data_IF_238793561176
#
_entry.id   IF_238793561176
#
_cell.length_a   1.000
_cell.length_b   1.000
_cell.length_c   1.000
_cell.angle_alpha   90.00
_cell.angle_beta   90.00
_cell.angle_gamma   90.00
#
_symmetry.space_group_name_H-M   'P 1'
#
loop_
_entity.id
_entity.type
_entity.pdbx_description
1 polymer ?
#
# COMPACT_ATOMS: atom_id res chain seq x y z
N UNK A 1 15.07 -8.88 -7.10
CA UNK A 1 15.24 -7.93 -7.04
C UNK A 1 17.12 -8.23 -6.78
N UNK A 2 17.88 -7.73 -7.03
CA UNK A 2 19.60 -8.22 -6.81
C UNK A 2 19.86 -7.73 -5.48
N UNK A 3 19.64 -6.63 -4.97
CA UNK A 3 19.43 -5.81 -3.71
C UNK A 3 18.83 -6.71 -2.80
N UNK A 4 17.79 -7.20 -2.51
CA UNK A 4 16.91 -8.10 -1.69
C UNK A 4 17.54 -9.00 -1.34
N UNK A 5 18.04 -9.60 -2.36
CA UNK A 5 19.24 -11.10 -2.51
C UNK A 5 20.58 -11.46 -1.69
N UNK A 6 20.59 -9.84 -1.80
CA UNK A 6 22.34 -9.80 -1.44
C UNK A 6 22.26 -9.24 0.23
N UNK A 7 21.34 -8.75 0.23
CA UNK A 7 20.68 -8.73 1.80
C UNK A 7 20.19 -9.90 2.72
N UNK A 8 19.70 -10.80 2.10
CA UNK A 8 19.06 -12.14 2.51
C UNK A 8 20.98 -12.92 2.48
N UNK A 9 21.77 -12.82 1.33
CA UNK A 9 22.76 -13.96 1.52
C UNK A 9 23.28 -12.92 2.74
N UNK A 10 23.59 -12.16 3.54
CA UNK A 10 24.40 -11.04 4.20
C UNK A 10 23.92 -11.92 5.71
N UNK A 11 22.59 -12.02 5.97
CA UNK A 11 21.60 -12.33 6.72
C UNK A 11 22.17 -13.67 7.22
N UNK A 12 21.75 -14.79 6.18
CA UNK A 12 22.24 -16.28 6.16
C UNK A 12 23.84 -16.80 6.58
N UNK A 13 24.97 -15.12 6.11
CA UNK A 13 25.99 -15.23 6.91
C UNK A 13 26.23 -15.07 8.14
N UNK A 14 25.76 -14.44 8.84
CA UNK A 14 25.43 -14.24 10.11
C UNK A 14 24.79 -14.89 11.01
N UNK A 15 24.18 -16.00 10.77
CA UNK A 15 23.59 -17.23 11.27
C UNK A 15 24.25 -17.68 12.23
N UNK A 16 25.43 -18.66 11.77
CA UNK A 16 26.37 -19.31 12.86
C UNK A 16 27.22 -18.31 13.50
N UNK A 17 27.20 -17.18 13.77
CA UNK A 17 27.73 -16.62 14.77
C UNK A 17 26.75 -16.08 15.95
N UNK A 18 25.51 -16.79 15.84
CA UNK A 18 24.56 -16.11 16.71
C UNK A 18 24.41 -17.19 17.55
N UNK A 19 24.57 -16.48 18.92
CA UNK A 19 24.54 -17.72 20.33
C UNK A 19 23.46 -17.92 20.95
N UNK A 20 21.61 -17.52 20.34
CA UNK A 20 21.35 -17.55 21.02
C UNK A 20 20.03 -17.91 20.22
N UNK A 21 19.13 -19.13 20.22
CA UNK A 21 18.30 -19.96 19.51
C UNK A 21 17.09 -18.83 18.71
N UNK A 22 16.80 -18.17 20.11
CA UNK A 22 15.55 -17.41 19.83
C UNK A 22 15.58 -16.20 18.08
N UNK A 23 17.24 -15.85 18.37
CA UNK A 23 17.81 -14.73 17.68
C UNK A 23 18.28 -15.37 16.26
N UNK A 24 18.19 -16.53 16.01
CA UNK A 24 18.53 -17.72 15.37
C UNK A 24 17.47 -17.48 14.62
N UNK A 25 15.92 -18.24 15.61
CA UNK A 25 15.14 -18.34 14.75
C UNK A 25 14.09 -16.91 14.29
N UNK A 26 14.15 -15.83 15.06
CA UNK A 26 13.97 -14.56 14.52
C UNK A 26 14.35 -14.19 13.18
N UNK A 27 15.91 -14.59 12.61
CA UNK A 27 16.86 -14.25 11.78
C UNK A 27 16.21 -15.11 10.19
N UNK A 28 16.01 -16.63 10.66
CA UNK A 28 15.73 -17.56 9.26
C UNK A 28 14.07 -16.86 9.32
N UNK A 29 12.92 -16.58 10.46
CA UNK A 29 11.77 -16.14 9.84
C UNK A 29 11.99 -15.30 9.30
N UNK A 30 12.45 -13.64 9.30
CA UNK A 30 13.23 -12.72 8.47
C UNK A 30 13.23 -12.92 7.20
N UNK A 31 14.28 -13.74 6.70
CA UNK A 31 15.08 -14.71 5.71
C UNK A 31 13.76 -15.39 4.67
N UNK A 32 13.26 -16.56 5.50
CA UNK A 32 12.02 -16.73 4.85
C UNK A 32 10.83 -16.04 4.21
N UNK A 33 10.39 -14.91 4.70
CA UNK A 33 9.33 -14.25 4.32
C UNK A 33 10.03 -13.29 3.40
N UNK A 34 11.31 -12.72 3.48
CA UNK A 34 12.41 -12.13 2.83
C UNK A 34 12.18 -13.23 0.76
N UNK A 35 12.41 -14.35 1.47
CA UNK A 35 12.42 -15.19 0.29
C UNK A 35 11.35 -15.23 -0.27
N UNK A 36 10.27 -15.30 0.44
CA UNK A 36 8.90 -15.33 -0.16
C UNK A 36 8.39 -14.50 -0.80
N UNK A 37 8.80 -13.01 -0.45
CA UNK A 37 8.85 -11.73 -1.55
C UNK A 37 9.05 -11.78 -2.90
N UNK A 38 10.72 -12.33 -2.76
CA UNK A 38 11.64 -12.45 -4.42
C UNK A 38 10.53 -13.42 -4.82
N UNK A 39 10.18 -14.24 -4.78
CA UNK A 39 9.34 -15.53 -5.39
C UNK A 39 8.37 -14.48 -6.14
N UNK A 40 7.40 -14.01 -4.83
CA UNK A 40 5.85 -12.91 -5.54
C UNK A 40 6.36 -12.07 -6.53
N UNK A 41 7.72 -11.43 -6.56
CA UNK A 41 8.15 -10.07 -7.70
C UNK A 41 8.70 -11.06 -8.88
N UNK A 42 9.16 -12.16 -8.83
CA UNK A 42 10.27 -13.06 -10.05
C UNK A 42 8.92 -14.31 -10.91
N UNK A 43 7.94 -13.92 -9.87
CA UNK A 43 6.69 -14.37 -11.08
C UNK A 43 6.24 -13.70 -12.12
N UNK A 44 6.50 -14.91 -13.73
CA UNK A 44 6.31 -14.13 -14.70
C UNK A 44 4.84 -12.70 -14.67
N UNK A 45 5.24 -11.80 -15.33
CA UNK A 45 4.31 -11.07 -15.31
C UNK A 45 3.59 -11.74 -16.48
N UNK A 46 2.24 -12.69 -16.24
CA UNK A 46 1.60 -12.64 -17.42
C UNK A 46 0.63 -11.03 -17.75
N UNK A 47 1.22 -11.01 -18.72
CA UNK A 47 0.27 -9.20 -19.18
C UNK A 47 -0.79 -10.55 -19.47
N UNK A 48 -1.86 -9.96 -18.18
CA UNK A 48 -3.26 -9.93 -18.31
C UNK A 48 -3.73 -9.45 -17.64
N UNK A 49 -4.17 -8.46 -17.80
CA UNK A 49 -4.71 -7.20 -17.14
C UNK A 49 -5.99 -7.45 -15.98
N UNK A 50 -6.88 -8.92 -16.72
CA UNK A 50 -7.42 -9.67 -16.01
C UNK A 50 -6.87 -10.35 -14.89
N UNK A 51 -5.59 -10.32 -15.15
CA UNK A 51 -5.09 -11.34 -13.52
C UNK A 51 -4.94 -10.63 -12.30
N UNK A 52 -4.51 -9.28 -12.31
CA UNK A 52 -4.29 -8.59 -11.50
C UNK A 52 -5.52 -8.08 -10.71
N UNK A 53 -6.75 -8.60 -11.22
CA UNK A 53 -7.93 -8.63 -11.00
C UNK A 53 -8.29 -9.61 -9.73
N UNK A 54 -7.92 -10.82 -9.81
CA UNK A 54 -7.93 -12.14 -9.29
C UNK A 54 -8.09 -12.22 -8.18
N UNK A 55 -8.93 -12.24 -7.33
CA UNK A 55 -8.94 -12.44 -6.25
C UNK A 55 -9.43 -11.60 -5.02
N UNK A 56 -8.57 -10.57 -4.98
CA UNK A 56 -8.41 -9.23 -3.88
C UNK A 56 -9.05 -7.89 -4.75
N UNK A 57 -8.78 -7.46 -5.60
CA UNK A 57 -8.88 -6.26 -6.45
C UNK A 57 -10.64 -5.84 -6.83
N UNK A 58 -11.07 -6.85 -7.49
CA UNK A 58 -12.24 -6.92 -8.32
C UNK A 58 -12.03 -6.66 -9.02
N UNK A 59 -12.64 -5.54 -10.23
CA UNK A 59 -12.70 -5.06 -11.56
C UNK A 59 -12.51 -3.53 -11.30
N UNK A 60 -11.65 -3.40 -12.66
CA UNK A 60 -11.14 -2.35 -12.42
C UNK A 60 -12.40 -1.65 -13.56
N UNK A 61 -13.56 -0.78 -13.39
CA UNK A 61 -14.04 -0.16 -14.59
C UNK A 61 -13.50 1.87 -14.96
N UNK A 62 -12.58 2.28 -13.86
CA UNK A 62 -12.03 3.28 -14.34
C UNK A 62 -10.43 3.33 -14.09
N UNK A 63 -9.93 4.27 -14.69
CA UNK A 63 -8.24 4.44 -14.06
C UNK A 63 -8.56 5.72 -14.30
N UNK A 64 -7.72 6.71 -13.64
CA UNK A 64 -7.36 7.79 -13.27
C UNK A 64 -6.16 8.33 -13.23
N UNK A 65 -5.39 9.63 -13.75
CA UNK A 65 -4.48 9.76 -12.83
C UNK A 65 -4.11 10.97 -12.51
N UNK A 66 -3.93 11.14 -10.71
CA UNK A 66 -4.62 11.96 -10.03
C UNK A 66 -3.45 12.36 -8.90
N UNK A 67 -3.31 13.06 -8.61
CA UNK A 67 -2.55 14.08 -7.28
C UNK A 67 -2.26 13.24 -6.42
N UNK A 68 -1.69 13.24 -5.22
CA UNK A 68 -1.64 12.93 -4.00
C UNK A 68 -0.88 13.52 -3.16
N UNK A 69 -1.75 13.74 -2.36
CA UNK A 69 -1.35 14.31 -0.45
C UNK A 69 -1.32 13.17 0.78
N UNK A 70 -0.87 13.78 1.53
CA UNK A 70 -1.06 12.12 2.55
C UNK A 70 -1.36 13.33 4.45
N UNK A 71 -2.08 12.44 5.20
CA UNK A 71 -2.34 13.00 5.83
C UNK A 71 -2.10 12.20 7.10
N UNK A 72 -1.88 12.57 8.60
CA UNK A 72 -2.52 11.63 9.65
C UNK A 72 -3.19 12.20 10.78
N UNK A 73 -3.42 11.22 11.77
CA UNK A 73 -4.14 12.12 13.01
C UNK A 73 -5.57 11.27 13.20
N UNK A 74 -6.20 11.81 14.19
CA UNK A 74 -7.28 10.97 14.84
C UNK A 74 -8.25 11.35 14.29
N UNK A 75 -9.37 10.88 14.80
CA UNK A 75 -10.90 11.04 14.51
C UNK A 75 -11.62 9.98 13.45
N UNK A 76 -12.64 10.58 12.88
CA UNK A 76 -13.74 9.88 12.43
C UNK A 76 -14.17 10.39 10.59
N UNK A 77 -13.60 9.45 9.60
CA UNK A 77 -13.90 10.02 8.41
C UNK A 77 -15.40 10.69 7.71
N UNK A 78 -15.64 10.97 6.57
CA UNK A 78 -16.97 11.54 6.32
C UNK A 78 -17.83 10.51 6.44
N UNK A 79 -17.29 8.95 6.42
CA UNK A 79 -18.22 7.89 6.51
C UNK A 79 -18.52 7.38 7.74
N UNK A 80 -17.79 7.68 9.05
CA UNK A 80 -17.74 7.65 10.29
C UNK A 80 -17.06 6.42 10.65
N UNK A 81 -16.35 6.39 9.64
CA UNK A 81 -14.86 5.11 10.03
C UNK A 81 -14.03 6.05 10.84
N UNK A 82 -12.86 4.85 11.40
CA UNK A 82 -11.26 5.76 11.91
C UNK A 82 -10.57 5.19 10.61
N UNK A 83 -10.06 6.43 9.92
CA UNK A 83 -8.99 6.58 9.31
C UNK A 83 -8.18 5.24 9.63
N UNK A 84 -7.44 4.52 8.61
CA UNK A 84 -7.00 3.71 9.10
C UNK A 84 -5.81 3.28 7.58
N UNK A 85 -4.56 2.54 7.88
CA UNK A 85 -3.39 2.28 7.26
C UNK A 85 -3.11 1.19 6.71
N UNK A 86 -3.33 0.32 6.20
CA UNK A 86 -3.32 -1.18 5.59
C UNK A 86 -2.60 -1.47 4.96
N UNK A 87 -1.36 -1.98 4.84
CA UNK A 87 -0.98 -2.19 3.78
C UNK A 87 -0.96 -3.66 3.02
N UNK A 88 -1.26 -3.69 3.56
CA UNK A 88 -1.89 -5.57 3.43
C UNK A 88 -3.79 -5.90 3.75
N UNK A 89 -4.17 -4.68 3.07
CA UNK A 89 -6.01 -4.80 2.98
C UNK A 89 -6.12 -3.40 3.02
N UNK A 90 -7.10 -3.49 3.54
CA UNK A 90 -8.15 -1.79 2.60
C UNK A 90 -7.61 -0.98 3.89
N UNK A 91 -7.15 1.01 3.30
CA UNK A 91 -7.14 1.87 3.69
C UNK A 91 -7.70 2.66 3.81
N UNK A 92 -7.91 3.86 4.16
CA UNK A 92 -8.93 5.00 3.74
C UNK A 92 -8.24 5.89 3.43
N UNK A 93 -8.90 6.92 2.37
CA UNK A 93 -7.98 8.00 1.87
C UNK A 93 -9.58 8.97 1.40
N UNK A 94 -9.24 10.17 1.87
CA UNK A 94 -9.89 11.10 1.41
C UNK A 94 -9.86 11.68 0.09
N UNK A 95 -11.24 12.08 -0.36
CA UNK A 95 -11.51 12.30 -1.49
C UNK A 95 -12.31 13.07 -2.15
N UNK A 96 -12.38 13.99 -3.44
CA UNK A 96 -13.62 14.71 -3.83
C UNK A 96 -14.47 14.00 -4.15
N UNK A 97 -15.49 13.99 -3.60
CA UNK A 97 -16.98 13.15 -3.64
C UNK A 97 -17.66 12.90 -5.24
N UNK A 98 -17.27 14.43 -5.69
CA UNK A 98 -17.77 14.67 -7.24
C UNK A 98 -16.66 14.13 -8.06
N UNK A 99 -16.06 13.61 -7.78
CA UNK A 99 -14.87 12.39 -8.56
C UNK A 99 -15.42 11.64 -8.45
N UNK A 100 -14.81 10.69 -7.24
CA UNK A 100 -14.76 9.49 -6.60
C UNK A 100 -15.96 9.55 -5.67
N UNK A 101 -16.86 9.15 -5.73
CA UNK A 101 -17.93 9.04 -4.69
C UNK A 101 -17.86 8.15 -3.37
N UNK A 102 -18.14 8.67 -2.28
CA UNK A 102 -17.70 8.20 -1.20
C UNK A 102 -17.89 6.67 -0.97
N UNK A 103 -17.59 5.45 -0.34
CA UNK A 103 -17.35 4.47 -0.35
C UNK A 103 -17.33 3.67 -1.51
N UNK A 104 -16.59 4.45 -2.56
CA UNK A 104 -15.75 3.50 -3.67
C UNK A 104 -14.96 2.50 -2.92
N UNK A 105 -14.41 1.85 -3.43
CA UNK A 105 -12.80 1.24 -3.73
C UNK A 105 -12.53 1.42 -4.47
N UNK A 106 -11.09 1.57 -4.22
CA UNK A 106 -9.98 1.82 -5.16
C UNK A 106 -8.77 1.73 -4.78
N UNK A 107 -7.50 1.13 -6.09
CA UNK A 107 -6.31 1.38 -5.66
C UNK A 107 -5.37 2.05 -6.08
N UNK A 108 -4.69 2.22 -5.71
CA UNK A 108 -3.79 3.44 -5.38
C UNK A 108 -2.24 2.95 -5.82
N UNK A 109 -1.48 3.51 -6.57
CA UNK A 109 -0.21 3.29 -7.05
C UNK A 109 0.54 3.32 -5.80
N UNK A 110 1.57 2.76 -5.22
CA UNK A 110 2.61 3.07 -4.15
C UNK A 110 1.94 3.28 -2.67
N UNK A 111 0.24 2.88 -2.77
CA UNK A 111 -0.59 2.88 -1.56
C UNK A 111 -0.99 1.46 -1.32
N UNK A 112 -2.20 0.82 -2.24
CA UNK A 112 -2.49 -0.08 -2.20
C UNK A 112 -4.28 0.10 -2.34
N UNK A 113 -4.89 -1.09 -1.95
CA UNK A 113 -6.29 -0.90 -2.14
C UNK A 113 -6.68 0.21 -0.75
N UNK A 114 -7.90 0.86 -1.29
CA UNK A 114 -8.33 1.81 -0.36
C UNK A 114 -9.77 2.04 -0.29
N UNK A 115 -10.26 2.61 0.10
CA UNK A 115 -11.85 2.89 0.58
C UNK A 115 -11.82 4.74 0.27
N UNK A 116 -13.08 5.11 -0.40
CA UNK A 116 -13.16 6.91 -0.43
C UNK A 116 -13.81 6.68 0.76
N UNK A 117 -13.09 7.13 2.25
CA UNK A 117 -13.93 7.42 3.59
C UNK A 117 -13.94 8.48 3.86
N UNK A 118 -13.28 9.60 3.44
CA UNK A 118 -13.45 11.08 3.85
C UNK A 118 -13.09 11.97 2.61
N UNK A 119 -13.68 13.30 3.56
CA UNK A 119 -13.55 14.79 2.60
C UNK A 119 -12.20 15.58 3.07
N UNK A 120 -12.23 16.51 2.22
CA UNK A 120 -11.19 17.35 2.88
C UNK A 120 -11.35 18.78 2.30
N UNK A 121 -11.17 20.02 2.72
CA UNK A 121 -11.54 21.66 2.54
C UNK A 121 -10.63 21.71 1.26
N UNK A 122 -9.68 20.93 1.18
CA UNK A 122 -8.52 21.37 0.16
C UNK A 122 -8.25 20.10 -1.10
N UNK A 123 -9.31 19.33 -0.37
CA UNK A 123 -9.25 18.04 -1.75
C UNK A 123 -10.52 17.97 -2.36
N UNK A 124 -9.80 19.17 -3.58
CA UNK A 124 -10.95 19.30 -4.55
C UNK A 124 -10.68 18.81 -6.02
N UNK A 125 -11.20 18.31 -7.19
CA UNK A 125 -11.24 17.85 -8.36
C UNK A 125 -9.93 16.33 -8.36
N UNK A 126 -9.05 16.26 -9.20
CA UNK A 126 -8.07 15.33 -9.25
C UNK A 126 -7.41 15.31 -8.65
N UNK A 127 -7.48 15.39 -6.87
CA UNK A 127 -6.63 15.17 -6.09
C UNK A 127 -7.28 13.73 -5.03
N UNK A 128 -6.18 13.16 -4.67
CA UNK A 128 -6.46 12.66 -3.56
C UNK A 128 -5.71 12.85 -2.44
N UNK A 129 -6.41 12.40 -0.73
CA UNK A 129 -5.17 12.44 0.64
C UNK A 129 -5.20 11.19 0.81
N UNK A 130 -3.98 10.24 1.40
CA UNK A 130 -3.66 9.26 1.93
C UNK A 130 -3.73 9.34 3.18
N UNK A 131 -3.86 8.11 4.06
CA UNK A 131 -4.12 8.30 5.42
C UNK A 131 -2.55 7.56 5.63
N UNK A 132 -1.82 7.70 6.50
CA UNK A 132 -0.37 7.13 6.94
C UNK A 132 -0.55 7.13 8.32
N UNK A 133 0.60 6.43 8.84
CA UNK A 133 0.35 6.51 10.32
C UNK A 133 1.00 7.13 11.42
N UNK A 134 2.20 8.33 10.39
CA UNK A 134 2.79 9.09 11.28
C UNK A 134 2.93 10.52 10.53
N UNK A 135 3.69 11.20 10.99
CA UNK A 135 4.00 12.57 10.08
C UNK A 135 5.32 12.25 9.54
N UNK A 136 6.21 11.54 10.32
CA UNK A 136 7.26 11.14 9.12
C UNK A 136 6.62 10.50 7.69
N UNK A 137 6.24 9.28 7.80
CA UNK A 137 5.29 8.50 6.83
C UNK A 137 4.38 9.60 5.79
N UNK A 138 4.26 10.95 5.95
CA UNK A 138 3.44 11.43 5.67
C UNK A 138 4.29 12.55 4.68
N UNK A 139 5.28 13.06 5.33
CA UNK A 139 6.23 13.66 4.71
C UNK A 139 7.24 13.12 3.38
N UNK A 140 7.32 11.71 4.35
CA UNK A 140 8.40 10.79 3.04
C UNK A 140 7.32 10.58 2.03
N UNK A 141 5.96 10.57 1.91
CA UNK A 141 5.05 10.65 0.53
C UNK A 141 5.31 11.98 0.08
N UNK A 142 5.26 12.96 0.52
CA UNK A 142 5.02 14.25 -0.15
C UNK A 142 3.74 14.25 -0.96
N UNK A 143 4.06 15.02 -1.73
CA UNK A 143 2.97 15.13 -2.71
C UNK A 143 3.41 14.71 -4.44
N UNK A 144 2.74 13.83 -4.96
CA UNK A 144 3.23 13.23 -5.76
C UNK A 144 1.97 12.21 -6.87
N UNK A 145 2.32 12.27 -7.87
CA UNK A 145 1.40 11.86 -9.19
C UNK A 145 1.10 10.27 -8.38
N UNK A 146 0.14 9.93 -8.81
CA UNK A 146 -0.45 8.71 -8.33
C UNK A 146 -1.30 8.18 -9.56
N UNK A 147 -1.77 6.92 -9.99
CA UNK A 147 -2.38 5.97 -10.87
C UNK A 147 -3.68 5.52 -9.76
N UNK A 148 -5.38 5.85 -10.30
CA UNK A 148 -6.03 5.31 -9.07
C UNK A 148 -6.91 4.52 -9.77
N UNK A 149 -7.23 3.59 -9.77
CA UNK A 149 -7.97 2.36 -10.24
C UNK A 149 -9.20 2.31 -9.65
N UNK A 150 -10.61 2.91 -10.09
CA UNK A 150 -12.01 2.63 -9.16
C UNK A 150 -12.41 1.25 -9.86
N UNK A 151 -12.60 0.37 -8.65
CA UNK A 151 -13.14 -1.29 -8.63
C UNK A 151 -14.66 -1.10 -8.37
N UNK A 152 -14.67 -2.13 -8.75
CA UNK A 152 -16.76 -2.43 -8.31
C UNK A 152 -16.71 -3.12 -7.72
#
# INVERSE_FOLDING_TARGET
TSELQNAIDSLKSYIPLLNSSKIINMARDGISNAESRINELNKPIVDNSADIATGTIGNVVKTLTMESTAYYGHGTTALGLKPVRNPNGLSTIAVDPNVIPLGTKVYVSGYGLAIAADTGGAIKGNIIDVFLNSYEECYSWGRRQVTVQILE
#
